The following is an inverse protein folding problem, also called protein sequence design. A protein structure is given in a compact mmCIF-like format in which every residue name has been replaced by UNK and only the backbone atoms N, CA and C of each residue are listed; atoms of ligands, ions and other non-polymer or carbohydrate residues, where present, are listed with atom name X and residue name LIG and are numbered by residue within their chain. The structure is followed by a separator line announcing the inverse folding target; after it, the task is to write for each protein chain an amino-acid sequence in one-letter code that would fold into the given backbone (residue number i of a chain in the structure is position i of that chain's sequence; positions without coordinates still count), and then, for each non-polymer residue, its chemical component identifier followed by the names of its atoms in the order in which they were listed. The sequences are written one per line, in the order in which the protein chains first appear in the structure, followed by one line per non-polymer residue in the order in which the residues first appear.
data_IF_340821283032
#
_entry.id   IF_340821283032
#
_cell.length_a   1.000
_cell.length_b   1.000
_cell.length_c   1.000
_cell.angle_alpha   90.00
_cell.angle_beta   90.00
_cell.angle_gamma   90.00
#
_symmetry.space_group_name_H-M   'P 1'
#
loop_
_entity.id
_entity.type
_entity.pdbx_description
1 polymer ?
#
# COMPACT_ATOMS: atom_id res chain seq x y z
N UNK A 1 2.67 7.60 3.10
CA UNK A 1 2.58 8.24 1.17
C UNK A 1 1.08 7.57 0.88
N UNK A 2 0.25 8.10 0.74
CA UNK A 2 -0.98 7.35 0.13
C UNK A 2 -1.34 7.98 -1.37
N UNK A 3 -0.60 6.95 -2.66
CA UNK A 3 -0.44 6.96 -4.36
C UNK A 3 -1.91 7.04 -4.23
N UNK A 4 -2.45 8.50 -5.09
CA UNK A 4 -3.55 7.91 -5.79
C UNK A 4 -3.51 8.63 -7.29
N UNK A 5 -3.46 7.19 -8.12
CA UNK A 5 -3.59 7.84 -10.16
C UNK A 5 -5.14 8.52 -10.19
N UNK A 6 -5.45 9.52 -10.99
CA UNK A 6 -6.16 10.24 -11.28
C UNK A 6 -6.54 9.50 -13.12
N UNK A 7 -8.02 8.65 -12.61
CA UNK A 7 -8.40 8.19 -14.50
C UNK A 7 -8.89 9.25 -15.09
N UNK A 8 -8.24 9.10 -16.03
CA UNK A 8 -8.89 10.56 -17.54
C UNK A 8 -9.31 9.33 -18.66
N UNK A 9 -10.73 9.05 -18.49
CA UNK A 9 -11.43 8.48 -19.32
C UNK A 9 -11.65 9.49 -20.49
N UNK A 10 -10.80 9.11 -21.29
CA UNK A 10 -11.92 10.03 -22.82
C UNK A 10 -12.86 9.32 -23.12
N UNK A 11 -14.17 9.79 -23.45
CA UNK A 11 -15.24 9.62 -23.55
C UNK A 11 -15.06 9.63 -25.35
N UNK A 12 -15.50 9.01 -26.25
CA UNK A 12 -16.11 9.32 -27.66
C UNK A 12 -17.87 9.68 -27.91
N UNK A 13 -18.02 10.49 -28.34
CA UNK A 13 -19.44 10.83 -28.37
C UNK A 13 -20.66 10.50 -29.36
N UNK A 14 -21.76 9.84 -28.51
CA UNK A 14 -23.38 9.71 -29.46
C UNK A 14 -23.84 10.62 -29.01
N UNK A 15 -24.61 11.01 -30.05
CA UNK A 15 -25.64 11.77 -30.82
C UNK A 15 -26.64 12.05 -29.93
N UNK A 16 -27.32 13.33 -29.50
CA UNK A 16 -28.34 14.06 -29.01
C UNK A 16 -29.67 13.20 -29.67
N UNK A 17 -30.67 12.87 -29.04
CA UNK A 17 -32.38 13.52 -29.36
C UNK A 17 -32.99 13.68 -28.47
N UNK A 18 -34.15 14.34 -28.39
CA UNK A 18 -34.59 15.01 -27.09
C UNK A 18 -35.66 14.27 -26.38
N UNK A 19 -36.20 15.09 -25.37
CA UNK A 19 -37.55 15.73 -25.29
C UNK A 19 -37.86 15.58 -23.75
N UNK A 20 -38.16 16.84 -23.25
CA UNK A 20 -38.64 17.49 -21.65
C UNK A 20 -40.12 17.13 -22.09
N UNK A 21 -41.14 17.16 -21.14
CA UNK A 21 -40.96 18.00 -19.72
C UNK A 21 -41.55 17.69 -17.92
N UNK A 22 -40.94 17.65 -17.53
CA UNK A 22 -41.68 18.70 -16.08
C UNK A 22 -42.35 17.87 -15.24
N UNK A 23 -41.81 17.03 -13.63
CA UNK A 23 -42.43 17.48 -12.57
C UNK A 23 -41.77 17.54 -11.42
N UNK A 24 -41.88 18.48 -10.47
CA UNK A 24 -41.53 19.30 -9.42
C UNK A 24 -41.87 18.16 -8.11
N UNK A 25 -40.66 17.73 -7.83
CA UNK A 25 -40.70 17.37 -6.18
C UNK A 25 -39.27 18.10 -5.54
N UNK A 26 -39.89 19.07 -4.84
CA UNK A 26 -39.01 19.54 -2.84
C UNK A 26 -37.97 18.78 -2.43
N UNK A 27 -36.75 19.98 -2.23
CA UNK A 27 -36.13 19.64 -1.15
C UNK A 27 -35.11 18.78 -0.93
N UNK A 28 -34.12 18.48 -1.79
CA UNK A 28 -32.52 17.86 -1.33
C UNK A 28 -31.97 19.18 -0.99
N UNK A 29 -31.45 18.77 0.31
CA UNK A 29 -30.28 19.82 0.72
C UNK A 29 -28.98 19.00 0.64
N UNK A 30 -28.07 20.21 -0.62
CA UNK A 30 -27.27 20.19 -1.00
C UNK A 30 -26.29 20.30 -0.68
N UNK A 31 -25.82 18.81 -0.45
CA UNK A 31 -24.57 18.51 0.34
C UNK A 31 -23.02 19.09 -0.46
N UNK A 32 -23.17 20.12 -0.44
CA UNK A 32 -21.32 20.94 -0.74
C UNK A 32 -20.48 19.45 -0.79
N UNK A 33 -20.07 18.70 -1.28
CA UNK A 33 -19.01 17.77 -1.44
C UNK A 33 -17.89 19.01 -1.55
N UNK A 34 -17.37 19.01 -0.26
CA UNK A 34 -16.25 20.05 -0.11
C UNK A 34 -15.03 18.86 -0.79
N UNK A 35 -14.99 19.41 -1.68
CA UNK A 35 -13.26 19.13 -2.49
C UNK A 35 -12.39 19.48 -1.35
N UNK A 36 -11.59 18.93 -0.88
CA UNK A 36 -10.69 19.49 0.63
C UNK A 36 -9.63 19.29 -1.06
N UNK A 37 -8.99 20.24 -1.71
CA UNK A 37 -7.85 20.16 -2.75
C UNK A 37 -6.23 19.87 -1.63
N UNK A 38 -6.02 18.45 -2.19
CA UNK A 38 -4.97 18.37 -1.20
C UNK A 38 -3.29 19.31 -1.95
N UNK A 39 -2.71 19.81 -0.92
CA UNK A 39 -1.75 20.23 -1.25
C UNK A 39 -0.74 19.59 -2.13
N UNK A 40 -0.52 19.84 -3.45
CA UNK A 40 0.15 19.33 -4.12
C UNK A 40 2.18 18.94 -3.45
N UNK A 41 2.38 17.94 -3.03
CA UNK A 41 3.81 17.81 -2.48
C UNK A 41 4.68 17.87 -3.44
N UNK A 42 5.19 19.31 -3.53
CA UNK A 42 6.13 19.55 -4.33
C UNK A 42 7.29 18.46 -5.27
N UNK A 43 7.53 17.75 -5.92
CA UNK A 43 8.45 16.50 -5.83
C UNK A 43 9.94 17.37 -5.83
N UNK A 44 10.65 17.60 -4.89
CA UNK A 44 12.11 18.24 -4.85
C UNK A 44 12.63 18.13 -5.95
N UNK A 45 12.76 19.34 -6.94
CA UNK A 45 13.65 19.19 -8.39
C UNK A 45 14.55 18.00 -8.54
N UNK A 46 14.20 17.42 -9.63
CA UNK A 46 15.27 16.94 -10.58
C UNK A 46 16.69 17.85 -10.37
N UNK A 47 17.19 17.46 -9.40
CA UNK A 47 18.73 17.38 -9.31
C UNK A 47 18.66 16.75 -8.36
N UNK A 48 20.33 16.26 -8.68
CA UNK A 48 20.48 14.89 -7.50
C UNK A 48 20.56 15.27 -6.49
N UNK A 49 19.55 14.79 -5.63
CA UNK A 49 19.74 14.77 -4.04
C UNK A 49 20.87 13.74 -3.55
N UNK A 50 22.25 13.92 -3.40
CA UNK A 50 22.71 12.79 -2.99
C UNK A 50 22.34 12.27 -1.22
N UNK A 51 21.63 11.79 -1.38
CA UNK A 51 21.34 11.28 -0.23
C UNK A 51 20.17 10.20 0.17
N UNK A 52 20.16 9.54 1.01
CA UNK A 52 19.14 7.95 0.75
C UNK A 52 18.01 8.95 1.10
N UNK A 53 17.27 8.02 0.40
CA UNK A 53 15.35 8.57 0.68
C UNK A 53 14.52 7.55 1.27
N UNK A 54 13.79 8.07 1.83
CA UNK A 54 12.80 7.18 2.97
C UNK A 54 11.40 6.80 2.47
N UNK A 55 10.84 5.71 1.60
CA UNK A 55 9.73 6.17 1.61
C UNK A 55 8.84 5.14 2.60
N UNK A 56 7.70 5.24 2.33
CA UNK A 56 6.46 4.50 3.00
C UNK A 56 5.73 4.16 2.58
N UNK A 57 4.62 2.82 2.35
CA UNK A 57 4.02 2.54 2.07
C UNK A 57 3.17 1.13 3.37
N UNK A 58 2.01 1.09 3.45
CA UNK A 58 0.91 0.60 3.87
C UNK A 58 -0.50 0.24 3.21
N UNK A 59 -1.13 -1.27 3.50
CA UNK A 59 -2.41 -1.36 3.15
C UNK A 59 -2.57 -1.79 1.63
N UNK A 60 -1.06 -2.38 1.00
CA UNK A 60 -1.23 -2.39 -0.15
C UNK A 60 -2.39 -3.93 -0.55
N UNK A 61 -2.48 -4.27 0.10
CA UNK A 61 -4.09 -5.51 -0.11
C UNK A 61 -3.36 -5.68 -1.25
N UNK A 62 -2.82 -6.58 -2.23
CA UNK A 62 -2.38 -6.99 -3.14
C UNK A 62 -4.12 -8.61 -3.64
N UNK A 63 -3.93 -9.16 -2.39
CA UNK A 63 -5.20 -10.00 -3.22
C UNK A 63 -6.44 -9.11 -4.08
N UNK A 64 -6.51 -8.02 -3.67
CA UNK A 64 -7.17 -7.22 -4.91
C UNK A 64 -6.24 -6.95 -5.91
N UNK A 65 -6.45 -7.51 -7.05
CA UNK A 65 -5.71 -7.48 -8.58
C UNK A 65 -5.04 -6.01 -9.24
N UNK A 66 -6.15 -5.18 -8.87
CA UNK A 66 -5.58 -3.62 -8.84
C UNK A 66 -4.66 -3.29 -8.75
N UNK A 67 -4.87 -3.87 -6.88
CA UNK A 67 -3.73 -3.09 -6.16
C UNK A 67 -2.04 -3.86 -6.49
N UNK A 68 -2.23 -5.50 -6.71
CA UNK A 68 -1.07 -6.02 -7.66
C UNK A 68 -0.33 -5.36 -8.45
N UNK A 69 -1.55 -4.89 -9.69
CA UNK A 69 -0.92 -4.38 -10.67
C UNK A 69 -0.21 -3.02 -10.59
N UNK A 70 -0.71 -2.26 -9.58
CA UNK A 70 -0.02 -1.23 -9.29
C UNK A 70 1.49 -0.99 -8.84
N UNK A 71 1.70 -2.44 -7.83
CA UNK A 71 2.87 -2.45 -7.23
C UNK A 71 3.69 -3.43 -8.98
N UNK A 72 2.93 -3.78 -9.53
CA UNK A 72 3.81 -4.28 -10.63
C UNK A 72 4.53 -3.33 -11.82
N UNK A 73 3.55 -1.92 -11.36
CA UNK A 73 3.94 -0.85 -12.47
C UNK A 73 4.96 0.28 -11.66
N UNK A 74 5.72 -0.03 -10.17
CA UNK A 74 6.84 0.14 -9.88
C UNK A 74 8.06 0.44 -10.69
N UNK A 75 8.28 1.47 -10.66
CA UNK A 75 9.85 1.30 -11.64
C UNK A 75 10.67 0.44 -10.80
N UNK A 76 11.24 -0.13 -11.92
CA UNK A 76 12.70 -1.12 -11.40
C UNK A 76 14.27 -0.27 -11.19
N UNK A 77 13.74 1.27 -11.70
CA UNK A 77 15.25 1.60 -11.71
C UNK A 77 15.37 2.96 -10.67
N UNK A 78 14.00 3.72 -10.67
CA UNK A 78 14.49 5.02 -9.46
C UNK A 78 14.40 4.82 -8.46
N UNK A 79 14.36 3.63 -7.86
CA UNK A 79 14.16 3.18 -6.30
C UNK A 79 15.60 2.36 -5.90
N UNK A 80 16.78 2.02 -6.92
CA UNK A 80 17.84 1.10 -6.32
C UNK A 80 18.29 1.16 -5.35
N UNK A 81 18.44 2.36 -4.54
CA UNK A 81 19.35 3.32 -3.76
C UNK A 81 18.55 3.79 -2.36
N UNK A 82 17.70 3.32 -2.62
CA UNK A 82 16.57 3.81 -1.42
C UNK A 82 16.07 2.95 -0.66
N UNK A 83 15.59 3.58 0.48
CA UNK A 83 14.68 2.45 2.01
C UNK A 83 13.18 2.71 1.32
N UNK A 84 12.33 1.56 1.44
CA UNK A 84 10.95 1.13 1.80
C UNK A 84 10.66 0.77 2.91
N UNK A 85 10.09 1.44 3.72
CA UNK A 85 9.10 1.13 5.13
C UNK A 85 7.61 0.11 4.42
N UNK A 86 7.45 -0.83 4.89
CA UNK A 86 6.46 -1.45 4.68
C UNK A 86 5.44 -1.94 5.79
N UNK A 87 4.62 -1.02 6.05
CA UNK A 87 3.92 -1.08 7.44
C UNK A 87 2.42 -1.64 7.50
N UNK A 88 3.09 -2.66 6.76
CA UNK A 88 1.68 -3.59 7.39
C UNK A 88 0.49 -3.58 6.59
N UNK A 89 -0.73 -4.85 5.92
CA UNK A 89 -1.35 -5.14 5.58
C UNK A 89 -1.30 -5.35 4.12
N UNK A 90 -0.15 -5.95 3.48
CA UNK A 90 0.50 -6.23 2.91
C UNK A 90 -0.87 -7.37 1.39
N UNK A 91 -1.37 -8.21 2.23
CA UNK A 91 -2.06 -9.55 1.72
C UNK A 91 -2.34 -10.54 2.75
N UNK A 92 -3.39 -10.86 2.45
CA UNK A 92 -4.09 -11.83 3.32
C UNK A 92 -3.58 -13.34 2.88
N UNK A 93 -3.01 -13.87 1.62
CA UNK A 93 -3.03 -14.91 1.19
C UNK A 93 -1.47 -14.81 1.04
N UNK A 94 -0.56 -15.92 1.44
CA UNK A 94 0.64 -16.37 1.48
C UNK A 94 1.56 -16.35 0.47
N UNK A 95 1.01 -16.70 -0.87
CA UNK A 95 1.57 -16.38 -2.11
C UNK A 95 1.52 -15.01 -2.40
N UNK A 96 0.65 -14.18 -2.21
CA UNK A 96 0.36 -12.65 -2.86
C UNK A 96 1.59 -12.12 -1.97
N UNK A 97 1.52 -12.41 -0.55
CA UNK A 97 2.29 -11.62 -0.05
C UNK A 97 3.76 -11.77 -0.69
N UNK A 98 4.26 -13.12 -0.80
CA UNK A 98 5.55 -13.33 -0.76
C UNK A 98 5.55 -12.70 -2.50
N UNK A 99 4.94 -13.13 -3.44
CA UNK A 99 5.24 -12.31 -4.84
C UNK A 99 5.53 -10.62 -4.31
N UNK A 100 4.74 -10.15 -3.43
CA UNK A 100 4.67 -8.61 -3.29
C UNK A 100 6.11 -8.46 -3.11
N UNK A 101 6.26 -8.78 -1.61
CA UNK A 101 8.09 -8.44 -1.12
C UNK A 101 9.27 -8.95 -2.14
N UNK A 102 8.80 -9.80 -3.03
CA UNK A 102 9.77 -9.94 -3.69
C UNK A 102 9.94 -9.16 -4.87
N UNK A 103 8.82 -8.44 -5.61
CA UNK A 103 8.65 -7.27 -6.27
C UNK A 103 9.28 -6.16 -5.43
N UNK A 104 8.89 -5.99 -4.19
CA UNK A 104 9.37 -4.58 -3.66
C UNK A 104 10.94 -4.62 -3.49
N UNK A 105 11.11 -5.81 -3.47
CA UNK A 105 12.83 -6.22 -2.51
C UNK A 105 13.89 -6.26 -4.01
N UNK A 106 13.13 -6.12 -5.33
CA UNK A 106 13.65 -6.34 -6.57
C UNK A 106 13.87 -4.28 -6.96
N UNK A 107 12.86 -3.62 -6.50
CA UNK A 107 12.98 -2.07 -7.07
C UNK A 107 13.60 -0.91 -5.50
N UNK A 108 13.73 -1.53 -4.67
CA UNK A 108 14.12 -0.79 -3.69
C UNK A 108 15.58 -1.35 -3.10
N UNK A 109 16.89 -1.00 -2.45
CA UNK A 109 17.92 -1.41 -2.11
C UNK A 109 17.39 -2.30 -0.54
N UNK A 110 16.94 -1.31 0.34
CA UNK A 110 16.04 -1.98 1.50
C UNK A 110 14.69 -1.74 1.51
N UNK A 111 14.37 -3.16 2.59
CA UNK A 111 13.14 -3.14 2.09
C UNK A 111 12.86 -3.62 3.73
N UNK A 112 11.79 -2.62 4.68
CA UNK A 112 11.90 -3.56 5.94
C UNK A 112 10.20 -3.11 6.17
N UNK A 113 9.74 -4.42 6.55
CA UNK A 113 8.49 -4.70 7.09
C UNK A 113 8.12 -4.99 8.58
N UNK A 114 6.51 -4.43 8.84
CA UNK A 114 5.95 -4.44 10.02
C UNK A 114 4.74 -5.74 9.69
N UNK A 115 4.56 -6.37 10.36
CA UNK A 115 3.11 -6.99 10.32
C UNK A 115 1.65 -6.34 10.02
N UNK A 116 0.91 -6.16 9.73
CA UNK A 116 -0.42 -5.53 10.05
C UNK A 116 -1.75 -6.96 10.20
N UNK A 117 -2.61 -6.61 10.49
CA UNK A 117 -3.63 -7.39 11.01
C UNK A 117 -4.27 -8.47 9.48
N UNK A 118 -4.03 -7.70 8.44
CA UNK A 118 -4.70 -8.28 7.40
C UNK A 118 -3.88 -9.70 7.09
N UNK A 119 -2.23 -9.44 7.32
CA UNK A 119 -1.55 -10.21 6.92
C UNK A 119 -1.89 -11.41 7.62
N UNK A 120 -2.09 -11.21 9.16
CA UNK A 120 -2.33 -12.63 9.69
C UNK A 120 -3.55 -13.75 10.17
N UNK A 121 -4.79 -12.44 8.98
CA UNK A 121 -6.02 -13.39 8.53
C UNK A 121 -5.70 -14.68 8.12
N UNK A 122 -6.40 -16.09 9.16
CA UNK A 122 -6.39 -17.35 8.09
C UNK A 122 -7.44 -17.81 7.99
N UNK A 123 -8.44 -16.55 7.38
CA UNK A 123 -9.52 -16.70 6.61
C UNK A 123 -9.73 -17.66 5.22
N UNK A 124 -8.80 -17.10 3.79
CA UNK A 124 -8.45 -17.37 2.57
C UNK A 124 -7.62 -18.80 2.89
N UNK A 125 -6.89 -18.98 4.27
CA UNK A 125 -5.82 -20.07 3.74
C UNK A 125 -6.06 -20.72 5.18
N UNK A 126 -7.09 -21.14 5.30
CA UNK A 126 -7.28 -21.67 6.70
C UNK A 126 -6.93 -22.99 6.82
N UNK A 127 -6.95 -23.97 5.96
CA UNK A 127 -6.41 -24.84 6.02
C UNK A 127 -4.61 -25.38 5.91
N UNK A 128 -4.24 -24.32 5.38
CA UNK A 128 -2.68 -23.97 5.46
C UNK A 128 -1.67 -23.74 7.03
N UNK A 129 -2.62 -23.08 7.61
CA UNK A 129 -1.84 -22.55 9.13
C UNK A 129 -2.89 -23.37 9.91
N UNK A 130 -2.55 -23.91 11.07
CA UNK A 130 -3.05 -23.92 12.48
C UNK A 130 -3.55 -22.56 13.23
N UNK A 131 -3.24 -21.71 13.25
CA UNK A 131 -3.26 -19.95 13.74
C UNK A 131 -2.62 -19.27 13.12
N UNK A 132 -2.58 -17.65 13.79
CA UNK A 132 -2.12 -16.74 13.15
C UNK A 132 -0.37 -16.21 13.76
N UNK A 133 -0.34 -17.01 14.51
CA UNK A 133 1.07 -17.28 15.27
C UNK A 133 2.22 -18.48 14.03
N UNK A 134 1.77 -19.27 13.84
CA UNK A 134 1.97 -20.02 13.02
C UNK A 134 2.46 -19.06 11.31
N UNK A 135 1.14 -18.60 11.22
CA UNK A 135 1.32 -17.35 10.14
C UNK A 135 2.42 -16.62 9.64
N UNK A 136 2.70 -15.65 11.12
CA UNK A 136 3.30 -14.52 11.51
C UNK A 136 5.09 -15.26 11.40
N UNK A 137 5.12 -16.73 11.73
CA UNK A 137 6.51 -17.29 11.55
C UNK A 137 6.51 -17.51 9.86
N UNK A 138 5.49 -17.77 9.11
CA UNK A 138 5.80 -17.95 7.74
C UNK A 138 6.20 -16.60 6.97
N UNK A 139 5.41 -16.17 7.66
CA UNK A 139 6.10 -14.56 6.61
C UNK A 139 6.94 -13.85 6.82
N UNK A 140 7.64 -13.80 8.14
CA UNK A 140 8.52 -13.50 8.74
C UNK A 140 9.69 -14.71 8.22
N UNK A 141 9.84 -15.84 7.98
CA UNK A 141 10.77 -17.09 7.04
C UNK A 141 10.77 -16.46 5.57
N UNK A 142 9.88 -15.84 5.31
CA UNK A 142 9.81 -15.70 4.18
C UNK A 142 10.54 -14.05 3.37
N UNK A 143 10.32 -13.38 4.57
CA UNK A 143 10.96 -11.82 4.55
C UNK A 143 12.55 -12.18 4.82
N UNK A 144 13.18 -12.94 5.71
CA UNK A 144 14.49 -13.50 5.89
C UNK A 144 14.90 -14.17 4.56
N UNK A 145 14.36 -14.77 3.65
CA UNK A 145 14.30 -15.55 2.52
C UNK A 145 14.48 -14.59 1.28
N UNK A 146 13.80 -13.30 1.40
CA UNK A 146 13.48 -12.59 0.62
C UNK A 146 14.68 -11.66 0.52
N UNK A 147 15.76 -11.81 1.93
CA UNK A 147 16.27 -9.84 2.23
C UNK A 147 15.79 -9.01 2.71
N UNK A 148 14.13 -9.16 2.72
CA UNK A 148 13.18 -8.03 3.92
C UNK A 148 13.77 -7.92 4.96
N UNK A 149 13.77 -7.07 5.65
CA UNK A 149 14.30 -7.11 6.75
C UNK A 149 13.40 -6.87 8.37
N UNK A 150 13.04 -7.21 8.93
CA UNK A 150 12.27 -7.25 10.35
C UNK A 150 12.29 -6.81 11.32
N UNK A 151 13.86 -6.83 11.49
CA UNK A 151 14.90 -6.26 12.60
C UNK A 151 15.15 -5.00 12.76
N UNK A 152 15.41 -4.31 13.48
CA UNK A 152 16.41 -2.98 13.84
C UNK A 152 17.85 -2.77 12.84
N UNK A 153 17.74 -1.66 12.32
CA UNK A 153 19.16 -1.60 11.28
C UNK A 153 19.50 0.02 11.59
N UNK A 154 20.26 0.34 11.32
CA UNK A 154 21.49 1.46 10.66
C UNK A 154 21.90 1.40 9.20
N UNK A 155 21.11 2.70 8.72
CA UNK A 155 21.61 2.87 7.18
C UNK A 155 21.71 4.27 6.97
N UNK A 156 23.51 4.53 6.66
CA UNK A 156 24.01 5.77 6.89
C UNK A 156 23.74 6.49 7.74
N UNK A 157 23.65 5.93 8.79
CA UNK A 157 23.89 6.95 10.23
C UNK A 157 21.96 7.06 10.83
N UNK A 158 20.91 6.78 9.66
CA UNK A 158 19.67 6.64 9.87
C UNK A 158 19.76 5.07 10.71
N UNK A 159 18.91 5.28 12.13
CA UNK A 159 18.25 3.91 12.83
C UNK A 159 16.75 3.78 12.70
N UNK A 160 16.69 2.97 11.85
CA UNK A 160 14.89 2.33 11.76
C UNK A 160 14.16 1.03 12.32
N UNK A 161 13.81 0.99 13.29
CA UNK A 161 13.27 -0.05 14.50
C UNK A 161 12.15 -0.41 14.00
N UNK A 162 11.32 -1.52 13.43
CA UNK A 162 10.40 -1.97 13.01
C UNK A 162 9.94 -2.50 14.54
N UNK A 163 8.74 -1.84 14.64
CA UNK A 163 8.42 -2.78 16.18
C UNK A 163 6.65 -3.54 15.77
N UNK A 164 6.77 -4.59 16.24
CA UNK A 164 5.75 -5.70 16.36
C UNK A 164 5.07 -5.72 17.32
N UNK A 165 4.31 -4.16 17.16
CA UNK A 165 3.16 -3.79 18.42
C UNK A 165 1.88 -4.19 17.93
N UNK A 166 1.08 -4.77 18.83
CA UNK A 166 -0.45 -5.02 18.49
C UNK A 166 -1.39 -4.34 19.63
N UNK A 167 -2.29 -4.33 19.31
CA UNK A 167 -3.59 -3.35 20.11
C UNK A 167 -3.77 -4.47 21.23
N UNK A 168 -4.07 -4.02 22.55
CA UNK A 168 -4.61 -4.30 23.66
C UNK A 168 -6.27 -3.90 23.73
N UNK A 169 -7.04 -4.81 24.03
CA UNK A 169 -8.46 -4.80 24.05
C UNK A 169 -8.70 -3.63 24.92
N UNK A 170 -8.00 -2.90 25.49
CA UNK A 170 -8.71 -1.68 26.52
C UNK A 170 -8.47 -0.58 25.56
N UNK A 171 -8.21 -0.26 24.36
CA UNK A 171 -8.27 0.68 23.08
C UNK A 171 -9.31 0.32 21.65
N UNK A 172 -9.99 -0.69 21.60
CA UNK A 172 -10.66 -1.18 21.21
C UNK A 172 -11.78 -1.11 21.88
N UNK A 173 -12.67 -0.19 21.99
CA UNK A 173 -14.21 0.10 22.37
C UNK A 173 -14.94 0.57 21.55
#
# INVERSE_FOLDING_TARGET
MVLRLASSFASLPQSRQCLNPRLERKGLRRFKRGYVERPQILSSTEDAAVGLRVFVVSDLHTDYSENMNWVNSLSTVNHKHNVLLVAGDVAETYKNFVTTMSLLKDRFEHVLYVPGNHDLWCRRESENYVDSIEKLGKLLEACKGLGVRTDPVIIEGLGIIPLFSWYHEVIVQ
#
